data_IF_810723232519
#
_entry.id   IF_810723232519
#
_cell.length_a   1.000
_cell.length_b   1.000
_cell.length_c   1.000
_cell.angle_alpha   90.00
_cell.angle_beta   90.00
_cell.angle_gamma   90.00
#
_symmetry.space_group_name_H-M   'P 1'
#
loop_
_entity.id
_entity.type
_entity.pdbx_description
1 polymer ?
#
# COMPACT_ATOMS: atom_id res chain seq x y z
N UNK A 1 -9.09 -2.76 -17.00
CA UNK A 1 -8.50 -4.38 -16.84
C UNK A 1 -7.55 -4.60 -16.73
N UNK A 2 -6.18 -4.24 -17.66
CA UNK A 2 -4.49 -4.29 -17.07
C UNK A 2 -4.52 -3.69 -15.53
N UNK A 3 -4.83 -2.43 -15.32
CA UNK A 3 -4.56 -1.45 -14.51
C UNK A 3 -4.93 -2.15 -13.09
N UNK A 4 -6.73 -2.58 -13.28
CA UNK A 4 -7.22 -3.11 -12.20
C UNK A 4 -6.24 -4.18 -11.54
N UNK A 5 -6.11 -5.10 -12.70
CA UNK A 5 -5.66 -6.49 -12.31
C UNK A 5 -3.94 -5.99 -11.57
N UNK A 6 -3.40 -5.58 -12.08
CA UNK A 6 -1.55 -4.86 -11.89
C UNK A 6 -2.23 -4.14 -9.44
N UNK A 7 -2.93 -3.54 -9.82
CA UNK A 7 -3.77 -2.85 -8.22
C UNK A 7 -3.64 -4.40 -7.63
N UNK A 8 -4.13 -5.15 -8.21
CA UNK A 8 -4.81 -5.95 -7.27
C UNK A 8 -3.67 -7.20 -6.77
N UNK A 9 -2.52 -6.91 -7.37
CA UNK A 9 -1.39 -7.95 -7.00
C UNK A 9 0.13 -6.71 -6.70
N UNK A 10 -0.33 -5.57 -6.53
CA UNK A 10 0.54 -4.46 -6.42
C UNK A 10 1.45 -4.89 -4.98
N UNK A 11 2.79 -5.11 -5.29
CA UNK A 11 3.55 -5.19 -4.07
C UNK A 11 4.79 -4.18 -4.09
N UNK A 12 5.18 -3.68 -2.86
CA UNK A 12 6.55 -2.88 -3.12
C UNK A 12 7.76 -4.03 -3.42
N UNK A 13 8.67 -4.15 -4.14
CA UNK A 13 9.78 -4.19 -4.82
C UNK A 13 10.94 -4.45 -4.03
N UNK A 14 12.00 -5.10 -4.09
CA UNK A 14 12.93 -5.06 -2.85
C UNK A 14 14.04 -4.12 -2.68
N UNK A 15 14.22 -3.14 -4.39
CA UNK A 15 15.24 -2.38 -4.33
C UNK A 15 13.98 -1.07 -4.39
N UNK A 16 12.74 -1.07 -3.84
CA UNK A 16 11.93 0.11 -4.13
C UNK A 16 11.63 0.85 -2.84
N UNK A 17 11.91 1.85 -2.78
CA UNK A 17 11.63 3.19 -1.45
C UNK A 17 10.07 2.65 -1.59
N UNK A 18 9.57 3.40 -0.12
CA UNK A 18 8.04 3.29 0.19
C UNK A 18 7.97 5.06 -0.46
N UNK A 19 8.25 5.26 -0.77
CA UNK A 19 8.13 6.57 -1.59
C UNK A 19 7.62 6.55 -2.94
N UNK A 20 8.61 5.52 -3.68
CA UNK A 20 8.12 5.19 -5.48
C UNK A 20 7.29 4.05 -5.18
N UNK A 21 6.92 3.00 -4.44
CA UNK A 21 6.10 2.69 -3.83
C UNK A 21 4.53 2.66 -3.96
N UNK A 22 4.62 3.92 -3.31
CA UNK A 22 3.31 4.86 -2.54
C UNK A 22 2.98 5.57 -3.90
N UNK A 23 3.89 6.31 -4.83
CA UNK A 23 4.10 7.32 -6.31
C UNK A 23 2.82 5.77 -7.50
N UNK A 24 3.79 4.54 -6.94
CA UNK A 24 2.56 3.67 -8.06
C UNK A 24 1.69 3.26 -7.74
N UNK A 25 1.03 3.25 -6.31
CA UNK A 25 0.27 2.56 -5.46
C UNK A 25 -1.09 3.54 -6.21
N UNK A 26 -0.74 5.11 -5.72
CA UNK A 26 -1.85 6.48 -5.67
C UNK A 26 -1.90 6.21 -7.44
N UNK A 27 -0.83 6.32 -8.49
CA UNK A 27 -1.22 5.47 -9.82
C UNK A 27 -2.23 5.13 -10.07
N UNK A 28 -2.26 3.79 -9.43
CA UNK A 28 -2.81 2.66 -9.71
C UNK A 28 -4.18 2.66 -8.98
N UNK A 29 -3.91 3.51 -8.01
CA UNK A 29 -5.73 3.83 -7.34
C UNK A 29 -6.25 4.45 -8.29
N UNK A 30 -5.92 5.44 -8.81
CA UNK A 30 -6.71 6.20 -9.77
C UNK A 30 -7.62 5.30 -10.90
N UNK A 31 -6.68 4.28 -11.07
CA UNK A 31 -7.69 3.33 -12.27
C UNK A 31 -8.26 2.36 -11.77
N UNK A 32 -7.74 2.10 -10.61
CA UNK A 32 -8.66 1.01 -9.42
C UNK A 32 -9.73 1.78 -8.20
N UNK A 33 -10.05 3.09 -8.45
CA UNK A 33 -11.00 3.54 -7.70
C UNK A 33 -11.99 3.44 -6.79
N UNK A 34 -12.58 2.71 -8.02
CA UNK A 34 -14.33 1.84 -7.11
C UNK A 34 -13.93 0.69 -7.30
N UNK A 35 -12.22 -0.06 -6.91
CA UNK A 35 -11.89 -1.62 -6.42
C UNK A 35 -11.84 -0.48 -4.56
N UNK A 36 -11.45 -0.03 -4.42
CA UNK A 36 -11.33 0.72 -2.90
C UNK A 36 -12.79 1.56 -2.37
N UNK A 37 -13.05 0.11 -1.55
CA UNK A 37 -14.27 0.53 -0.78
C UNK A 37 -14.75 1.91 0.20
N UNK A 38 -13.27 2.04 0.84
CA UNK A 38 -12.73 2.28 2.13
C UNK A 38 -11.33 3.22 1.93
N UNK A 39 -11.24 4.06 3.08
CA UNK A 39 -9.78 4.41 3.49
C UNK A 39 -9.22 3.24 4.28
N UNK A 40 -10.18 2.49 5.17
CA UNK A 40 -9.08 1.49 5.97
C UNK A 40 -9.00 0.29 5.01
N UNK A 41 -9.79 0.15 3.49
CA UNK A 41 -8.88 -0.96 2.99
C UNK A 41 -8.38 -0.22 2.14
N UNK A 42 -7.91 1.14 1.90
CA UNK A 42 -6.74 1.68 1.33
C UNK A 42 -5.71 1.47 1.65
N UNK A 43 -5.63 1.16 3.63
CA UNK A 43 -4.55 1.66 4.27
C UNK A 43 -3.83 -0.41 4.25
N UNK A 44 -4.98 -1.14 4.09
CA UNK A 44 -5.08 -2.69 4.45
C UNK A 44 -4.21 -2.89 3.18
N UNK A 45 -4.33 -2.84 1.72
CA UNK A 45 -3.82 -2.80 0.65
C UNK A 45 -2.28 -2.60 0.44
N UNK A 46 -2.34 -1.34 0.91
CA UNK A 46 -0.81 -0.35 0.83
C UNK A 46 -0.39 -1.51 1.94
N UNK A 47 -0.58 -1.75 3.28
CA UNK A 47 0.09 -2.56 3.91
C UNK A 47 0.58 -3.90 3.49
N UNK A 48 -0.14 -4.70 3.06
CA UNK A 48 0.08 -5.92 2.72
C UNK A 48 0.66 -5.59 1.40
N UNK A 49 0.99 -4.87 0.40
CA UNK A 49 1.81 -5.55 -0.45
C UNK A 49 3.21 -4.58 -0.02
N UNK A 50 3.76 -4.06 0.93
CA UNK A 50 4.83 -3.76 1.79
C UNK A 50 5.51 -4.97 1.92
N UNK A 51 6.74 -4.51 2.41
CA UNK A 51 7.91 -5.97 2.32
C UNK A 51 7.72 -6.23 3.53
N UNK A 52 8.14 -7.79 3.76
CA UNK A 52 7.88 -8.34 4.88
C UNK A 52 8.53 -7.86 6.44
N UNK A 53 9.43 -7.33 6.40
CA UNK A 53 10.55 -6.69 7.50
C UNK A 53 9.49 -5.58 7.76
N UNK A 54 9.12 -4.46 7.16
CA UNK A 54 8.51 -3.38 6.93
C UNK A 54 6.68 -3.64 7.89
N UNK A 55 6.31 -4.35 7.06
CA UNK A 55 5.17 -5.26 7.31
C UNK A 55 5.14 -5.62 8.63
N UNK A 56 6.26 -6.09 9.26
CA UNK A 56 6.57 -6.68 10.89
C UNK A 56 7.00 -5.79 11.70
N UNK A 57 6.97 -4.20 11.61
CA UNK A 57 7.23 -3.00 12.33
C UNK A 57 5.67 -2.70 12.67
N UNK A 58 4.87 -2.67 11.63
CA UNK A 58 3.80 -2.15 11.13
C UNK A 58 2.56 -2.78 12.34
N UNK A 59 2.89 -4.11 12.19
CA UNK A 59 1.99 -5.54 13.27
C UNK A 59 1.48 -5.14 14.43
N UNK A 60 2.31 -3.97 14.97
CA UNK A 60 2.17 -3.27 15.93
C UNK A 60 0.67 -2.53 16.43
N UNK A 61 0.67 -1.91 14.75
CA UNK A 61 -0.38 -0.88 14.91
C UNK A 61 -1.94 -1.54 14.46
N UNK A 62 -2.81 -1.17 15.69
CA UNK A 62 -4.22 -2.30 15.45
C UNK A 62 -5.28 -1.15 14.49
N UNK A 63 -4.91 -1.34 13.33
CA UNK A 63 -5.60 -0.90 12.15
C UNK A 63 -5.34 0.83 11.79
N UNK A 64 -3.94 0.60 11.61
CA UNK A 64 -3.68 2.18 10.54
C UNK A 64 -4.54 2.70 9.90
N UNK A 65 -4.12 3.99 9.80
CA UNK A 65 -4.86 5.26 8.50
C UNK A 65 -3.56 4.80 7.64
N UNK A 66 -4.24 4.83 6.51
CA UNK A 66 -2.94 4.90 4.88
C UNK A 66 -2.14 6.16 5.83
N UNK A 67 -1.95 6.91 6.73
CA UNK A 67 -1.07 8.10 6.52
C UNK A 67 -0.40 7.40 7.32
N UNK A 68 -0.82 6.73 8.63
CA UNK A 68 0.24 6.17 9.92
C UNK A 68 0.98 4.62 8.96
N UNK A 69 0.28 4.65 8.24
CA UNK A 69 1.22 2.74 7.19
C UNK A 69 1.90 3.82 6.59
N UNK A 70 1.94 5.17 5.67
CA UNK A 70 3.56 5.37 4.94
C UNK A 70 4.09 5.85 6.15
N UNK A 71 3.96 7.01 6.73
CA UNK A 71 4.57 7.46 7.87
C UNK A 71 5.42 6.13 8.70
N UNK A 72 5.17 5.30 9.35
CA UNK A 72 5.61 3.97 9.75
C UNK A 72 6.49 3.40 9.16
N UNK A 73 6.18 3.52 7.83
CA UNK A 73 6.80 2.82 6.60
C UNK A 73 8.41 3.40 5.89
N UNK A 74 8.42 4.18 6.91
CA UNK A 74 9.64 5.11 6.03
C UNK A 74 10.53 4.99 7.28
N UNK A 75 11.70 4.90 6.50
CA UNK A 75 13.12 5.18 7.67
C UNK A 75 13.12 6.18 8.49
#
# INVERSE_FOLDING_TARGET
EAMESDFMWISQHLNEMITEYEERFARLLRFASHLVQDETYRARKFRKGLRFEIRRHMSILDNPTYAQVVDGAQP
#
